data_IF_602904554241
#
_entry.id   IF_602904554241
#
_cell.length_a   1.000
_cell.length_b   1.000
_cell.length_c   1.000
_cell.angle_alpha   90.00
_cell.angle_beta   90.00
_cell.angle_gamma   90.00
#
_symmetry.space_group_name_H-M   'P 1'
#
loop_
_entity.id
_entity.type
_entity.pdbx_description
1 polymer ?
#
# COMPACT_ATOMS: atom_id res chain seq x y z
N UNK A 1 -8.15 10.52 -9.88
CA UNK A 1 -7.15 10.90 -8.78
C UNK A 1 -5.79 11.15 -9.59
N UNK A 2 -5.54 12.66 -9.21
CA UNK A 2 -4.06 12.57 -10.28
C UNK A 2 -2.63 12.63 -9.11
N UNK A 3 -2.72 12.06 -8.45
CA UNK A 3 -1.18 12.10 -7.45
C UNK A 3 -1.03 11.04 -6.56
N UNK A 4 -0.78 10.11 -7.13
CA UNK A 4 -0.05 8.50 -6.22
C UNK A 4 0.56 8.46 -4.79
N UNK A 5 0.65 9.80 -4.68
CA UNK A 5 2.08 10.05 -3.61
C UNK A 5 1.12 10.78 -2.45
N UNK A 6 -0.33 11.00 -2.43
CA UNK A 6 -0.94 12.24 -1.64
C UNK A 6 -0.83 11.19 -0.33
N UNK A 7 -0.93 11.88 1.03
CA UNK A 7 -0.61 11.42 2.48
C UNK A 7 0.54 11.05 2.29
N UNK A 8 0.99 11.31 4.04
CA UNK A 8 2.27 10.80 5.04
C UNK A 8 2.49 9.40 4.71
N UNK A 9 3.78 9.75 4.59
CA UNK A 9 4.55 7.92 4.48
C UNK A 9 4.42 7.81 5.53
N UNK A 10 4.29 6.25 6.15
CA UNK A 10 4.30 5.78 7.39
C UNK A 10 5.24 4.99 7.43
N UNK A 11 6.36 5.30 8.50
CA UNK A 11 8.28 4.82 8.62
C UNK A 11 7.83 3.10 8.65
N UNK A 12 8.62 2.23 8.05
CA UNK A 12 8.38 0.90 8.41
C UNK A 12 7.47 0.19 8.39
N UNK A 13 6.68 0.45 7.60
CA UNK A 13 5.50 -0.19 6.97
C UNK A 13 5.59 -0.99 4.95
N UNK A 14 6.92 -0.72 4.50
CA UNK A 14 7.42 -1.14 3.38
C UNK A 14 6.56 0.02 2.29
N UNK A 15 5.90 1.16 2.56
CA UNK A 15 5.82 2.32 1.70
C UNK A 15 4.43 2.83 1.71
N UNK A 16 3.36 2.65 2.84
CA UNK A 16 2.02 2.57 3.00
C UNK A 16 1.87 4.24 3.17
N UNK A 17 0.86 4.91 3.15
CA UNK A 17 0.48 6.17 2.95
C UNK A 17 -0.50 5.99 3.76
N UNK A 18 -0.52 7.02 4.75
CA UNK A 18 -1.82 7.85 5.25
C UNK A 18 -2.41 8.39 4.66
N UNK A 19 -3.99 8.28 4.10
CA UNK A 19 -4.65 9.86 3.35
C UNK A 19 -5.61 10.27 5.02
N UNK A 20 -6.06 11.47 4.83
CA UNK A 20 -7.02 12.11 5.57
C UNK A 20 -8.39 12.13 4.59
N UNK A 21 -9.20 11.54 4.44
CA UNK A 21 -10.16 11.62 3.49
C UNK A 21 -11.73 12.13 4.05
N UNK A 22 -11.90 13.49 3.49
CA UNK A 22 -13.09 14.36 3.96
C UNK A 22 -14.65 13.83 3.48
N UNK A 23 -15.12 13.12 3.74
CA UNK A 23 -16.37 12.64 3.43
C UNK A 23 -17.60 13.34 3.31
N UNK A 24 -17.94 13.91 1.94
CA UNK A 24 -18.66 15.23 1.82
C UNK A 24 -20.64 14.46 2.09
N UNK A 25 -20.94 15.64 2.46
CA UNK A 25 -22.63 15.48 2.78
C UNK A 25 -23.00 14.47 4.19
N UNK A 26 -21.85 14.55 4.81
CA UNK A 26 -21.46 14.16 6.49
C UNK A 26 -20.66 14.97 7.45
N UNK A 27 -21.37 15.57 8.44
CA UNK A 27 -20.87 17.01 8.90
C UNK A 27 -19.38 16.77 9.39
N UNK A 28 -18.60 17.78 10.04
CA UNK A 28 -17.19 18.04 10.14
C UNK A 28 -16.76 17.21 11.15
N UNK A 29 -17.49 16.34 11.50
CA UNK A 29 -16.73 15.06 12.62
C UNK A 29 -16.65 13.69 12.17
N UNK A 30 -16.72 13.13 10.56
CA UNK A 30 -16.92 12.09 10.03
C UNK A 30 -15.99 11.83 9.12
N UNK A 31 -14.64 12.24 9.07
CA UNK A 31 -13.69 11.91 7.90
C UNK A 31 -13.07 10.41 8.29
N UNK A 32 -12.41 10.21 7.82
CA UNK A 32 -12.14 8.66 7.49
C UNK A 32 -10.35 8.90 6.95
N UNK A 33 -9.52 8.02 7.82
CA UNK A 33 -8.05 8.00 7.19
C UNK A 33 -8.32 6.57 6.93
N UNK A 34 -7.28 6.59 5.71
CA UNK A 34 -7.18 5.15 4.99
C UNK A 34 -5.66 5.05 5.10
N UNK A 35 -4.88 4.18 5.47
CA UNK A 35 -3.58 3.38 4.66
C UNK A 35 -3.94 2.87 3.66
N UNK A 36 -3.33 3.51 2.56
CA UNK A 36 -2.87 2.73 1.87
C UNK A 36 -1.47 2.30 1.04
N UNK A 37 -1.31 1.12 -0.62
CA UNK A 37 0.03 1.39 -0.81
C UNK A 37 -0.11 1.55 -2.34
N UNK A 38 0.40 2.49 -3.22
CA UNK A 38 0.68 2.27 -4.49
C UNK A 38 1.20 1.20 -5.42
N UNK A 39 1.33 0.35 -5.64
CA UNK A 39 2.24 -0.90 -6.20
C UNK A 39 2.12 -0.03 -7.83
N UNK A 40 3.24 0.84 -7.97
CA UNK A 40 3.49 1.46 -9.36
C UNK A 40 3.65 0.20 -10.90
N UNK A 41 4.66 -0.99 -10.15
CA UNK A 41 4.51 -2.17 -11.26
C UNK A 41 3.28 -2.52 -11.78
N UNK A 42 2.09 -2.77 -11.24
CA UNK A 42 0.40 -3.02 -11.87
C UNK A 42 -0.48 -1.89 -12.06
N UNK A 43 0.67 -0.36 -11.10
CA UNK A 43 -0.41 1.07 -11.61
C UNK A 43 -1.88 0.64 -10.34
N UNK A 44 -1.45 -0.33 -9.64
CA UNK A 44 -2.71 -0.03 -8.66
C UNK A 44 -2.61 0.39 -7.07
N UNK A 45 -3.97 0.64 -6.62
CA UNK A 45 -4.09 1.31 -5.53
C UNK A 45 -4.54 0.21 -4.14
N UNK A 46 -4.08 0.10 -2.88
CA UNK A 46 -4.45 -1.24 -2.28
C UNK A 46 -4.84 -0.59 -0.90
N UNK A 47 -6.09 -0.40 -0.58
CA UNK A 47 -6.35 0.15 1.00
C UNK A 47 -6.56 -1.14 1.90
N UNK A 48 -5.49 -0.76 2.93
CA UNK A 48 -5.22 -1.60 3.87
C UNK A 48 -5.96 -2.13 4.74
N UNK A 49 -6.13 -0.67 5.48
CA UNK A 49 -6.93 0.03 6.99
C UNK A 49 -7.43 1.24 6.59
N UNK A 50 -9.28 0.93 6.66
CA UNK A 50 -9.79 2.36 6.87
C UNK A 50 -10.38 2.70 8.42
N UNK A 51 -10.32 3.54 9.21
CA UNK A 51 -10.62 3.87 10.00
C UNK A 51 -10.84 5.44 10.51
N UNK A 52 -12.21 5.76 11.44
CA UNK A 52 -12.70 6.63 11.88
C UNK A 52 -11.79 7.79 12.27
N UNK A 53 -12.20 9.32 12.60
CA UNK A 53 -11.17 10.35 13.29
C UNK A 53 -11.07 9.76 14.79
N UNK A 54 -11.23 9.02 15.36
CA UNK A 54 -11.01 8.93 16.93
C UNK A 54 -10.87 7.05 17.26
N UNK A 55 -10.99 6.38 16.20
CA UNK A 55 -10.37 5.13 16.26
C UNK A 55 -9.15 4.68 16.59
N UNK A 56 -7.74 5.44 16.57
CA UNK A 56 -6.42 5.47 16.49
C UNK A 56 -6.10 6.26 15.37
N UNK A 57 -4.57 7.10 16.15
CA UNK A 57 -4.10 8.20 15.41
C UNK A 57 -2.66 7.26 14.91
N UNK A 58 -2.12 6.59 15.84
CA UNK A 58 -0.99 6.12 14.93
C UNK A 58 -1.17 4.76 15.09
N UNK A 59 -0.11 3.42 14.72
CA UNK A 59 0.06 2.39 13.75
C UNK A 59 1.59 1.72 15.49
N UNK A 60 0.90 1.23 16.01
CA UNK A 60 2.08 0.31 16.73
C UNK A 60 3.20 -0.75 16.28
N UNK A 61 4.33 -0.72 16.63
CA UNK A 61 5.79 -1.33 15.97
C UNK A 61 4.66 -2.84 15.35
N UNK A 62 4.14 -3.15 15.82
CA UNK A 62 3.50 -4.21 15.77
C UNK A 62 2.79 -5.10 14.61
N UNK A 63 1.61 -3.52 14.40
CA UNK A 63 0.92 -3.32 13.43
C UNK A 63 1.77 -2.72 12.07
N UNK A 64 2.46 -2.22 12.21
CA UNK A 64 3.39 -1.91 10.94
C UNK A 64 4.22 -3.08 10.43
N UNK A 65 4.70 -3.93 11.20
CA UNK A 65 5.14 -4.94 10.85
C UNK A 65 4.34 -6.08 10.16
N UNK A 66 3.11 -5.95 10.49
CA UNK A 66 1.89 -6.78 9.98
C UNK A 66 1.72 -5.86 8.45
N UNK A 67 1.73 -4.97 8.59
CA UNK A 67 1.25 -4.09 7.40
C UNK A 67 2.94 -4.32 6.23
N UNK A 68 3.65 -4.21 6.39
CA UNK A 68 4.65 -4.38 5.70
C UNK A 68 4.99 -5.78 5.47
N UNK A 69 4.54 -6.56 5.93
CA UNK A 69 4.23 -8.03 5.68
C UNK A 69 3.27 -8.47 4.60
N UNK A 70 2.32 -7.67 4.85
CA UNK A 70 1.15 -7.58 4.11
C UNK A 70 1.35 -7.11 1.80
N UNK A 71 1.79 -5.92 2.66
CA UNK A 71 2.60 -5.06 1.60
C UNK A 71 3.62 -5.89 0.29
N UNK A 72 4.59 -6.48 0.92
CA UNK A 72 5.49 -7.53 0.78
C UNK A 72 4.56 -8.95 -0.13
N UNK A 73 3.92 -9.23 0.06
CA UNK A 73 3.04 -10.05 -0.14
C UNK A 73 1.90 -9.58 -1.61
N UNK A 74 1.86 -8.50 -1.60
CA UNK A 74 0.67 -7.93 -2.75
C UNK A 74 1.26 -7.66 -3.69
N UNK A 75 3.01 -7.20 -3.61
CA UNK A 75 3.72 -6.93 -4.80
C UNK A 75 4.06 -8.25 -4.82
N UNK A 76 4.83 -9.45 -4.53
CA UNK A 76 5.12 -10.94 -4.84
C UNK A 76 3.95 -11.03 -6.02
N UNK A 77 2.27 -11.05 -5.38
CA UNK A 77 1.21 -11.31 -5.73
C UNK A 77 0.82 -10.48 -7.01
N UNK A 78 1.37 -9.13 -7.59
CA UNK A 78 1.51 -8.11 -8.69
C UNK A 78 2.33 -8.82 -9.42
N UNK A 79 3.83 -9.49 -8.91
CA UNK A 79 4.33 -9.37 -10.13
C UNK A 79 4.42 -11.01 -10.87
N UNK A 80 4.17 -12.03 -9.88
CA UNK A 80 3.45 -13.44 -10.30
C UNK A 80 2.69 -13.24 -10.94
N UNK A 81 1.44 -12.46 -10.90
CA UNK A 81 -0.19 -11.73 -12.00
C UNK A 81 0.75 -11.70 -13.20
N UNK A 82 1.82 -10.48 -13.04
CA UNK A 82 2.17 -9.63 -14.21
C UNK A 82 3.10 -11.22 -15.47
N UNK A 83 3.58 -11.63 -15.02
CA UNK A 83 4.24 -12.76 -15.39
C UNK A 83 3.77 -13.44 -16.04
N UNK A 84 2.51 -14.28 -15.36
CA UNK A 84 1.63 -15.05 -15.84
C UNK A 84 0.84 -14.75 -17.26
N UNK A 85 0.81 -13.23 -16.95
CA UNK A 85 -0.12 -12.78 -18.30
C UNK A 85 0.91 -12.31 -19.82
N UNK A 86 2.18 -12.13 -19.12
CA UNK A 86 3.07 -12.04 -20.17
C UNK A 86 3.88 -13.35 -20.51
N UNK A 87 3.34 -14.73 -20.58
CA UNK A 87 3.91 -15.86 -20.51
C UNK A 87 5.41 -16.13 -20.01
N UNK A 88 5.71 -15.28 -18.62
CA UNK A 88 7.20 -15.65 -18.26
C UNK A 88 7.47 -16.67 -17.35
N UNK A 89 6.29 -17.21 -16.94
CA UNK A 89 6.02 -18.36 -16.26
C UNK A 89 6.64 -18.09 -14.44
N UNK A 90 6.36 -18.79 -13.40
CA UNK A 90 6.88 -18.19 -11.91
C UNK A 90 8.02 -18.16 -11.88
N UNK A 91 8.34 -17.07 -11.41
CA UNK A 91 9.80 -16.85 -11.00
C UNK A 91 10.52 -17.96 -9.58
N UNK A 92 11.41 -18.31 -9.64
CA UNK A 92 11.86 -19.14 -9.20
C UNK A 92 12.82 -18.22 -8.00
N UNK A 93 12.57 -18.75 -6.66
CA UNK A 93 12.83 -18.08 -5.39
C UNK A 93 13.97 -17.94 -4.49
N UNK A 94 14.86 -17.89 -5.72
CA UNK A 94 16.01 -16.91 -5.39
C UNK A 94 16.38 -15.11 -5.66
N UNK A 95 16.69 -14.62 -4.46
CA UNK A 95 16.82 -13.13 -4.92
C UNK A 95 17.56 -12.78 -5.95
N UNK A 96 16.94 -12.17 -7.08
CA UNK A 96 17.65 -11.70 -8.30
C UNK A 96 17.40 -10.39 -7.87
N UNK A 97 18.46 -9.83 -7.36
CA UNK A 97 17.65 -8.01 -7.26
C UNK A 97 18.64 -7.30 -9.00
N UNK A 98 17.62 -7.56 -9.67
CA UNK A 98 17.55 -6.92 -10.49
C UNK A 98 17.86 -5.32 -10.42
N UNK A 99 18.73 -4.38 -10.30
CA UNK A 99 19.43 -3.30 -10.03
C UNK A 99 18.83 -2.73 -11.72
N UNK A 100 17.88 -2.03 -11.78
CA UNK A 100 17.16 -1.47 -12.78
C UNK A 100 17.80 0.24 -12.19
N UNK A 101 19.32 0.35 -12.84
CA UNK A 101 18.81 1.92 -12.82
C UNK A 101 19.95 2.15 -14.71
N UNK A 102 19.46 3.23 -14.74
CA UNK A 102 19.45 3.02 -16.38
C UNK A 102 20.80 4.12 -16.42
#
# INVERSE_FOLDING_TARGET
MSNPRLGDVISGTAGARKLRVKVAGRGKSRGVRTIYVYLRRVSKFYFLITYGKNESDDLSDSEKQSVAKRIRRLEEEADMRLRMVLGLGPTPFYKVTVRLDA
#
